data_IF_946454144754
#
_entry.id   IF_946454144754
#
_cell.length_a   1.000
_cell.length_b   1.000
_cell.length_c   1.000
_cell.angle_alpha   90.00
_cell.angle_beta   90.00
_cell.angle_gamma   90.00
#
_symmetry.space_group_name_H-M   'P 1'
#
loop_
_entity.id
_entity.type
_entity.pdbx_description
1 polymer ?
#
# COMPACT_ATOMS: atom_id res chain seq x y z
N UNK A 1 1.75 2.99 4.02
CA UNK A 1 0.88 4.09 4.61
C UNK A 1 -0.44 4.27 4.15
N UNK A 2 -1.65 4.33 4.69
CA UNK A 2 -3.17 4.48 3.99
C UNK A 2 -3.21 5.66 4.21
N UNK A 3 -3.98 6.81 2.88
CA UNK A 3 -4.47 7.68 3.37
C UNK A 3 -5.68 7.87 4.02
N UNK A 4 -5.89 9.12 4.45
CA UNK A 4 -7.45 9.54 5.00
C UNK A 4 -8.55 9.30 3.83
N UNK A 5 -9.79 8.74 4.34
CA UNK A 5 -10.72 8.75 2.88
C UNK A 5 -10.90 9.75 2.29
N UNK A 6 -11.19 10.60 2.82
CA UNK A 6 -11.41 11.79 1.87
C UNK A 6 -10.38 12.34 0.56
N UNK A 7 -8.82 12.18 1.07
CA UNK A 7 -7.56 12.00 0.45
C UNK A 7 -7.60 11.23 -0.58
N UNK A 8 -7.85 9.64 -0.49
CA UNK A 8 -8.04 8.66 -1.16
C UNK A 8 -9.28 8.62 -1.95
N UNK A 9 -10.24 9.26 -1.73
CA UNK A 9 -11.05 9.82 -3.18
C UNK A 9 -10.67 10.52 -3.76
N UNK A 10 -10.11 11.38 -3.53
CA UNK A 10 -9.65 12.56 -4.84
C UNK A 10 -8.16 12.17 -5.30
N UNK A 11 -7.23 10.71 -4.96
CA UNK A 11 -6.53 10.07 -5.53
C UNK A 11 -7.16 9.30 -6.84
N UNK A 12 -7.87 8.32 -6.20
CA UNK A 12 -8.82 7.73 -7.22
C UNK A 12 -9.68 8.19 -7.80
N UNK A 13 -10.28 9.59 -7.85
CA UNK A 13 -10.71 10.12 -8.90
C UNK A 13 -9.74 10.53 -10.00
N UNK A 14 -8.54 10.73 -9.59
CA UNK A 14 -7.62 11.17 -10.69
C UNK A 14 -7.18 9.81 -11.66
N UNK A 15 -6.89 8.77 -11.02
CA UNK A 15 -6.87 7.49 -11.44
C UNK A 15 -7.73 7.14 -12.34
N UNK A 16 -8.94 6.99 -11.72
CA UNK A 16 -10.09 6.80 -12.55
C UNK A 16 -10.29 7.67 -14.48
N UNK A 17 -9.83 8.90 -13.91
CA UNK A 17 -9.93 9.81 -14.96
C UNK A 17 -8.85 9.88 -15.83
N UNK A 18 -7.83 9.15 -15.58
CA UNK A 18 -6.43 8.94 -16.18
C UNK A 18 -6.70 7.24 -16.60
N UNK A 19 -7.98 6.54 -16.50
CA UNK A 19 -8.03 5.21 -17.14
C UNK A 19 -7.11 4.24 -16.50
N UNK A 20 -6.36 4.56 -15.19
CA UNK A 20 -5.82 3.39 -14.25
C UNK A 20 -6.50 2.28 -14.14
N UNK A 21 -6.17 1.24 -14.53
CA UNK A 21 -6.95 -0.41 -13.93
C UNK A 21 -7.15 -0.49 -12.62
N UNK A 22 -5.92 0.04 -12.03
CA UNK A 22 -5.78 -0.30 -10.89
C UNK A 22 -6.52 0.66 -10.24
N UNK A 23 -6.83 1.46 -10.25
CA UNK A 23 -7.63 3.01 -9.64
C UNK A 23 -8.54 1.37 -8.80
N UNK A 24 -9.54 0.49 -8.63
CA UNK A 24 -10.03 0.08 -8.12
C UNK A 24 -9.90 -0.61 -7.49
N UNK A 25 -8.67 -1.34 -7.56
CA UNK A 25 -8.18 -2.84 -6.92
C UNK A 25 -6.84 -2.47 -5.97
N UNK A 26 -6.24 -1.08 -6.16
CA UNK A 26 -4.99 -1.10 -5.41
C UNK A 26 -5.54 0.79 -4.66
N UNK A 27 -6.23 0.46 -3.32
CA UNK A 27 -6.36 1.47 -2.48
C UNK A 27 -5.00 2.90 -2.03
N UNK A 28 -5.33 3.98 -2.85
CA UNK A 28 -4.02 5.11 -3.03
C UNK A 28 -3.25 5.12 -0.93
N UNK A 29 -2.07 4.41 -2.06
CA UNK A 29 -1.09 4.62 -0.19
C UNK A 29 0.39 5.41 -0.53
N UNK A 30 1.17 5.35 0.27
CA UNK A 30 2.53 5.80 0.43
C UNK A 30 2.98 3.70 0.64
N UNK A 31 3.58 3.36 -0.12
CA UNK A 31 4.43 2.21 -0.56
C UNK A 31 5.28 2.34 0.64
N UNK A 32 6.17 1.22 1.67
CA UNK A 32 7.05 1.07 2.14
C UNK A 32 7.97 -0.01 1.66
N UNK A 33 7.25 -1.28 1.36
CA UNK A 33 7.97 -2.09 0.91
C UNK A 33 6.76 -2.98 -0.21
N UNK A 34 7.37 -2.72 -1.48
CA UNK A 34 6.69 -3.57 -2.61
C UNK A 34 6.32 -4.35 -2.34
N UNK A 35 5.50 -5.11 -3.86
CA UNK A 35 4.92 -6.57 -3.24
C UNK A 35 5.63 -7.74 -3.30
N UNK A 36 5.88 -8.78 -1.87
CA UNK A 36 7.06 -9.33 -1.41
C UNK A 36 6.44 -10.69 -1.21
N UNK A 37 6.99 -11.85 -2.01
CA UNK A 37 6.17 -12.89 -1.28
C UNK A 37 7.22 -13.44 -0.41
N UNK A 38 6.30 -13.99 0.80
CA UNK A 38 6.79 -14.37 2.30
C UNK A 38 6.10 -15.83 2.53
N UNK A 39 6.88 -16.57 3.03
CA UNK A 39 6.41 -18.21 3.34
C UNK A 39 5.07 -18.04 4.71
N UNK A 40 4.67 -19.14 4.13
CA UNK A 40 2.91 -18.96 5.40
C UNK A 40 3.76 -19.06 6.54
N UNK A 41 4.35 -20.20 6.85
CA UNK A 41 5.29 -20.50 8.32
C UNK A 41 5.86 -19.33 8.75
N UNK A 42 6.26 -17.99 8.12
CA UNK A 42 6.98 -16.67 8.43
C UNK A 42 5.87 -15.31 9.17
N UNK A 43 5.09 -15.95 8.43
CA UNK A 43 3.72 -14.81 8.96
C UNK A 43 3.72 -14.43 10.02
N UNK A 44 3.58 -15.07 11.02
CA UNK A 44 3.46 -14.47 12.49
C UNK A 44 4.94 -13.94 12.88
N UNK A 45 5.96 -13.51 12.45
CA UNK A 45 7.55 -13.39 12.78
C UNK A 45 7.29 -12.24 11.41
N UNK A 46 6.89 -11.65 10.75
CA UNK A 46 6.10 -10.69 9.77
C UNK A 46 5.32 -9.84 10.31
N UNK A 47 4.71 -10.44 11.44
CA UNK A 47 3.56 -9.91 11.92
C UNK A 47 4.28 -8.66 13.31
N UNK A 48 4.79 -9.49 14.00
CA UNK A 48 5.38 -9.07 15.21
C UNK A 48 6.55 -8.34 14.70
N UNK A 49 7.38 -8.50 13.69
CA UNK A 49 8.47 -7.10 13.45
C UNK A 49 7.84 -6.21 12.90
N UNK A 50 6.39 -6.21 12.21
CA UNK A 50 5.77 -5.19 11.82
C UNK A 50 5.30 -3.85 13.69
N UNK A 51 4.67 -4.82 14.27
CA UNK A 51 4.13 -4.85 15.75
C UNK A 51 5.77 -4.09 16.63
N UNK A 52 6.76 -4.23 16.37
CA UNK A 52 8.10 -3.98 17.41
C UNK A 52 7.97 -2.32 16.22
N UNK A 53 8.29 -2.72 15.40
CA UNK A 53 8.71 -1.08 14.58
C UNK A 53 7.33 -0.41 14.94
N UNK A 54 6.11 -0.13 14.37
CA UNK A 54 5.38 0.40 14.47
C UNK A 54 5.22 0.57 16.27
N UNK A 55 5.45 0.02 17.03
CA UNK A 55 5.80 0.36 18.59
C UNK A 55 6.69 1.53 18.90
N UNK A 56 7.78 1.47 18.26
CA UNK A 56 8.62 2.31 17.97
C UNK A 56 8.75 3.76 17.36
N UNK A 57 7.67 3.27 16.49
CA UNK A 57 7.77 4.45 15.75
C UNK A 57 6.90 5.72 16.55
N UNK A 58 6.87 6.82 16.21
CA UNK A 58 6.10 7.94 16.59
C UNK A 58 5.62 8.55 15.45
N UNK A 59 3.84 9.01 15.48
CA UNK A 59 3.44 9.89 15.01
C UNK A 59 3.94 10.44 14.34
N UNK A 60 4.01 10.56 12.74
CA UNK A 60 4.59 12.11 11.85
C UNK A 60 3.76 12.78 11.25
N UNK A 61 4.00 14.40 10.50
CA UNK A 61 3.15 14.60 9.56
C UNK A 61 3.73 14.58 8.52
N UNK A 62 2.84 14.37 7.25
CA UNK A 62 3.30 14.29 5.89
C UNK A 62 2.86 15.58 5.15
N UNK A 63 3.13 15.83 4.04
CA UNK A 63 2.29 16.79 3.58
C UNK A 63 2.80 16.50 2.01
N UNK A 64 1.74 16.12 0.72
CA UNK A 64 1.95 15.81 -0.36
C UNK A 64 1.29 16.89 -1.08
N UNK A 65 1.97 17.73 -2.52
CA UNK A 65 2.13 18.40 -2.99
C UNK A 65 2.33 18.94 -4.29
N UNK A 66 3.44 17.44 -4.78
CA UNK A 66 4.57 17.74 -5.41
C UNK A 66 4.38 16.87 -6.46
N UNK A 67 3.62 17.13 -7.69
CA UNK A 67 3.56 15.87 -8.56
C UNK A 67 5.06 15.76 -9.37
N UNK A 68 4.91 14.45 -9.57
CA UNK A 68 6.68 14.26 -10.24
C UNK A 68 6.25 13.01 -11.14
N UNK A 69 7.24 12.28 -11.94
CA UNK A 69 7.14 11.37 -12.98
C UNK A 69 8.09 10.56 -13.01
N UNK A 70 8.23 9.15 -13.02
CA UNK A 70 9.50 8.56 -13.06
C UNK A 70 9.90 8.32 -14.32
N UNK A 71 8.98 8.53 -15.50
CA UNK A 71 9.56 8.65 -16.85
C UNK A 71 10.82 9.29 -17.18
N UNK A 72 11.56 8.76 -17.98
CA UNK A 72 11.17 7.21 -18.74
C UNK A 72 11.71 5.90 -18.59
N UNK A 73 11.60 5.87 -16.91
CA UNK A 73 12.52 4.64 -16.72
C UNK A 73 11.19 3.76 -16.44
N UNK A 74 10.10 4.26 -15.69
CA UNK A 74 8.61 4.01 -15.45
C UNK A 74 7.73 4.65 -16.06
N UNK A 75 6.65 4.40 -16.59
CA UNK A 75 5.18 4.84 -16.98
C UNK A 75 4.59 5.44 -15.69
N UNK A 76 5.04 5.68 -15.21
CA UNK A 76 4.21 6.05 -13.24
C UNK A 76 4.38 7.91 -13.37
N UNK A 77 2.96 8.44 -12.99
CA UNK A 77 3.04 10.05 -12.23
C UNK A 77 2.19 9.66 -11.01
N UNK A 78 3.01 10.51 -10.31
CA UNK A 78 2.82 10.33 -8.55
C UNK A 78 2.66 11.83 -7.77
N UNK A 79 2.42 12.05 -6.78
CA UNK A 79 2.29 13.03 -5.56
C UNK A 79 3.31 12.78 -4.75
N UNK A 80 4.61 13.53 -5.16
CA UNK A 80 5.23 13.50 -4.11
C UNK A 80 5.01 14.00 -2.75
N UNK A 81 5.96 13.98 -1.66
CA UNK A 81 6.20 14.06 -0.49
C UNK A 81 6.88 16.01 -0.42
N UNK A 82 6.76 16.65 0.41
CA UNK A 82 7.06 17.91 1.02
C UNK A 82 8.00 18.03 1.86
N UNK A 83 7.25 17.70 2.78
CA UNK A 83 7.62 17.22 4.28
C UNK A 83 7.15 15.55 4.89
N UNK A 84 7.85 15.02 5.72
CA UNK A 84 7.35 13.75 6.05
C UNK A 84 8.23 12.83 5.55
N UNK A 85 8.81 12.87 4.06
CA UNK A 85 10.27 12.23 3.78
C UNK A 85 10.93 11.22 4.33
N UNK A 86 11.84 11.75 5.66
CA UNK A 86 12.92 11.37 5.99
C UNK A 86 12.05 10.26 7.04
N UNK A 87 10.89 10.70 7.68
CA UNK A 87 10.20 9.53 8.45
C UNK A 87 9.80 8.72 7.86
N UNK A 88 9.30 8.55 6.43
CA UNK A 88 9.22 7.72 5.51
C UNK A 88 10.11 6.41 5.50
N UNK A 89 11.34 7.24 5.07
CA UNK A 89 12.54 6.79 4.82
C UNK A 89 13.06 5.95 6.04
N UNK A 90 13.18 6.40 7.20
CA UNK A 90 13.45 5.78 8.74
C UNK A 90 12.47 4.59 8.72
N UNK A 91 11.06 4.77 8.67
CA UNK A 91 10.27 3.64 8.99
C UNK A 91 10.51 2.32 7.72
N UNK A 92 10.59 3.17 6.56
CA UNK A 92 11.19 1.97 5.34
C UNK A 92 12.26 1.00 6.01
N UNK A 93 13.38 1.57 6.25
CA UNK A 93 14.62 1.23 6.63
C UNK A 93 14.41 0.21 7.95
N UNK A 94 13.75 0.11 9.06
CA UNK A 94 13.03 -0.49 9.90
C UNK A 94 12.33 -1.68 9.46
N UNK A 95 11.43 -1.31 8.97
CA UNK A 95 10.67 -2.33 7.85
C UNK A 95 11.48 -3.34 7.56
N UNK A 96 12.61 -2.65 6.19
CA UNK A 96 13.30 -3.74 5.90
C UNK A 96 14.58 -4.13 6.29
N UNK A 97 14.43 -3.90 7.58
CA UNK A 97 16.18 -4.44 8.60
C UNK A 97 16.40 -5.65 8.05
N UNK A 98 17.96 -5.39 7.94
CA UNK A 98 19.11 -6.95 7.02
C UNK A 98 18.69 -8.30 7.98
N UNK A 99 18.47 -7.85 9.57
CA UNK A 99 17.90 -9.28 10.22
C UNK A 99 16.67 -9.40 10.39
N UNK A 100 15.64 -8.85 9.74
CA UNK A 100 14.12 -8.99 10.00
C UNK A 100 13.28 -10.00 9.09
N UNK A 101 12.64 -10.81 8.84
CA UNK A 101 11.57 -11.12 7.83
C UNK A 101 11.66 -10.60 6.61
N UNK A 102 11.42 -9.08 6.96
CA UNK A 102 11.62 -8.66 5.52
C UNK A 102 12.31 -8.03 4.45
N UNK A 103 13.88 -8.07 5.09
CA UNK A 103 15.02 -8.02 4.90
C UNK A 103 15.18 -8.41 3.00
N UNK A 104 15.34 -7.20 2.14
CA UNK A 104 15.56 -7.39 0.99
C UNK A 104 16.50 -6.36 0.46
N UNK A 105 16.69 -5.95 -0.76
CA UNK A 105 17.41 -5.03 -1.78
C UNK A 105 16.57 -4.49 -2.49
N UNK A 106 16.56 -3.34 -2.73
CA UNK A 106 15.82 -2.13 -3.57
C UNK A 106 16.47 -2.41 -4.84
N UNK A 107 15.50 -2.57 -6.00
CA UNK A 107 15.94 -2.19 -7.57
C UNK A 107 16.39 -1.27 -7.61
N UNK A 108 15.55 0.05 -6.95
CA UNK A 108 15.70 1.36 -6.84
C UNK A 108 15.99 2.24 -5.82
N UNK A 109 16.64 3.53 -5.70
CA UNK A 109 16.30 3.97 -4.25
C UNK A 109 15.26 4.31 -3.62
N UNK A 110 14.63 4.43 -2.54
CA UNK A 110 13.58 4.21 -1.94
C UNK A 110 12.84 5.93 -2.44
N UNK A 111 11.61 6.43 -2.74
CA UNK A 111 11.12 7.13 -2.91
C UNK A 111 9.84 7.36 -2.69
N UNK A 112 9.23 7.94 -1.42
CA UNK A 112 8.22 7.80 -1.06
C UNK A 112 7.10 8.83 -1.90
N UNK A 113 6.18 8.15 -2.25
CA UNK A 113 5.03 8.98 -3.10
C UNK A 113 3.34 8.12 -3.17
N UNK A 114 2.59 8.87 -3.72
CA UNK A 114 1.37 8.01 -3.99
C UNK A 114 0.85 8.38 -5.70
N UNK A 115 0.85 7.12 -5.98
CA UNK A 115 0.64 7.32 -7.41
C UNK A 115 -0.42 8.07 -8.23
N UNK A 116 -0.35 8.53 -8.81
CA UNK A 116 -1.78 8.78 -9.63
C UNK A 116 -1.96 8.50 -11.24
N UNK A 117 -0.86 7.82 -11.54
CA UNK A 117 -1.62 6.71 -12.70
C UNK A 117 -0.20 5.62 -12.93
N UNK A 118 -0.35 5.16 -13.53
CA UNK A 118 0.43 3.68 -13.95
C UNK A 118 0.27 3.09 -15.10
N UNK A 119 1.25 2.62 -16.28
CA UNK A 119 1.06 1.79 -17.40
C UNK A 119 -0.02 2.20 -18.18
N UNK A 120 -0.71 3.26 -17.97
CA UNK A 120 -1.51 4.01 -19.09
C UNK A 120 -0.48 5.17 -20.16
N UNK A 121 -1.52 5.36 -21.22
CA UNK A 121 -0.61 5.50 -22.38
C UNK A 121 -0.06 7.62 -21.72
N UNK A 122 0.71 7.95 -22.75
CA UNK A 122 1.26 9.06 -22.26
C UNK A 122 0.86 10.22 -22.16
N UNK A 123 -0.47 10.25 -22.64
CA UNK A 123 -1.58 11.75 -22.91
C UNK A 123 -2.37 11.64 -21.38
N UNK A 124 -2.67 10.16 -21.06
CA UNK A 124 -3.51 9.72 -19.68
C UNK A 124 -2.33 10.34 -18.90
N UNK A 125 -0.95 9.79 -18.59
CA UNK A 125 -0.28 9.97 -17.76
C UNK A 125 0.25 11.82 -17.49
N UNK A 126 -0.07 11.99 -18.27
CA UNK A 126 0.14 14.03 -18.80
C UNK A 126 -1.80 14.61 -18.30
N UNK A 127 -1.96 13.67 -18.49
CA UNK A 127 -3.70 14.01 -17.30
C UNK A 127 -3.82 13.96 -16.29
N UNK A 128 -3.25 12.65 -15.61
CA UNK A 128 -2.97 12.48 -14.07
C UNK A 128 -1.92 13.42 -13.46
N UNK A 129 -1.07 13.70 -14.42
CA UNK A 129 0.01 15.04 -13.75
C UNK A 129 -0.78 16.60 -13.31
N UNK A 130 -1.68 16.80 -14.59
CA UNK A 130 -2.59 17.87 -15.02
C UNK A 130 -3.63 17.81 -13.47
N UNK A 131 -3.88 17.12 -12.95
CA UNK A 131 -4.84 16.64 -11.90
C UNK A 131 -5.11 16.74 -10.88
N UNK A 132 -3.34 16.10 -10.98
CA UNK A 132 -2.52 15.87 -9.70
C UNK A 132 -2.34 17.30 -8.87
N UNK A 133 -1.80 17.81 -10.17
CA UNK A 133 -1.11 19.38 -9.93
C UNK A 133 -2.09 20.23 -8.55
N UNK A 134 -3.67 20.24 -8.57
CA UNK A 134 -4.33 20.99 -7.69
C UNK A 134 -4.71 19.77 -6.49
N UNK A 135 -4.29 18.86 -6.37
CA UNK A 135 -4.13 17.97 -4.70
C UNK A 135 -3.05 18.85 -3.89
N UNK A 136 -3.68 19.32 -2.82
CA UNK A 136 -2.90 19.17 -1.41
C UNK A 136 -3.10 18.45 -0.47
N UNK A 137 -2.27 17.62 0.07
CA UNK A 137 -2.88 17.18 1.38
C UNK A 137 -1.76 16.42 2.48
N UNK A 138 -2.33 17.44 3.68
CA UNK A 138 -1.61 17.09 4.93
C UNK A 138 -2.20 16.32 5.81
N UNK A 139 -1.51 15.27 6.55
CA UNK A 139 -2.29 14.57 7.92
C UNK A 139 -1.24 13.86 8.45
N UNK A 140 -1.63 13.40 9.45
CA UNK A 140 -0.62 12.64 10.59
C UNK A 140 -0.56 11.05 10.66
N UNK A 141 0.59 10.56 9.80
CA UNK A 141 0.72 9.02 10.04
C UNK A 141 0.81 8.56 11.50
N UNK A 142 -0.28 8.00 11.65
CA UNK A 142 -0.41 7.05 13.03
C UNK A 142 -0.63 6.11 13.24
N UNK A 143 -0.57 4.79 11.61
CA UNK A 143 -0.35 3.66 11.96
C UNK A 143 0.57 2.60 10.70
N UNK A 144 0.55 1.66 10.49
CA UNK A 144 1.88 1.18 9.27
C UNK A 144 0.49 -0.05 8.99
N UNK A 145 0.21 -0.41 7.49
CA UNK A 145 -0.79 -1.49 7.33
C UNK A 145 0.23 -2.50 6.50
N UNK A 146 0.00 -3.57 6.87
CA UNK A 146 -0.19 -4.45 5.74
C UNK A 146 -0.87 -5.12 4.88
N UNK A 147 -0.65 -4.87 3.95
CA UNK A 147 -1.68 -5.62 2.67
C UNK A 147 -1.62 -7.02 2.15
N UNK A 148 -2.55 -7.92 1.88
CA UNK A 148 -2.41 -9.35 1.11
C UNK A 148 -2.73 -8.83 -0.35
N UNK A 149 -2.59 -9.87 -0.88
CA UNK A 149 -2.79 -9.90 -2.08
C UNK A 149 -4.00 -10.98 -2.11
N UNK A 150 -5.03 -10.47 -2.40
CA UNK A 150 -5.66 -11.92 -2.67
C UNK A 150 -5.94 -12.81 -4.12
N UNK A 151 -5.45 -13.61 -4.34
CA UNK A 151 -5.46 -14.65 -5.32
C UNK A 151 -7.30 -15.13 -5.53
N UNK A 152 -7.53 -14.08 -6.58
CA UNK A 152 -8.74 -14.46 -6.71
C UNK A 152 -8.83 -15.53 -7.38
N UNK A 153 -9.75 -17.11 -6.95
CA UNK A 153 -9.71 -18.09 -7.70
C UNK A 153 -10.26 -18.02 -9.13
N UNK A 154 -9.90 -17.94 -10.24
CA UNK A 154 -10.28 -17.84 -11.48
C UNK A 154 -11.49 -18.81 -11.59
N UNK A 155 -12.67 -18.31 -12.01
CA UNK A 155 -13.72 -19.00 -12.38
C UNK A 155 -13.34 -19.20 -14.03
N UNK A 156 -13.61 -20.33 -14.34
CA UNK A 156 -13.56 -20.93 -16.16
C UNK A 156 -13.85 -19.97 -17.11
N UNK A 157 -13.08 -19.43 -17.74
CA UNK A 157 -13.54 -18.56 -18.49
C UNK A 157 -12.91 -17.04 -18.60
N UNK A 158 -12.23 -16.46 -17.41
CA UNK A 158 -11.83 -15.17 -17.45
C UNK A 158 -10.59 -15.26 -17.37
N UNK A 159 -9.54 -14.21 -17.99
CA UNK A 159 -8.16 -14.56 -18.03
C UNK A 159 -7.60 -13.78 -17.75
N UNK A 160 -8.02 -12.56 -17.02
CA UNK A 160 -7.69 -11.30 -16.24
C UNK A 160 -7.99 -10.97 -15.29
N UNK A 161 -8.04 -11.22 -13.84
CA UNK A 161 -8.40 -10.84 -12.72
C UNK A 161 -7.05 -10.18 -11.73
N UNK A 162 -6.23 -9.71 -11.82
CA UNK A 162 -5.75 -9.20 -11.19
C UNK A 162 -6.13 -9.00 -9.61
N UNK A 163 -5.91 -10.14 -9.03
CA UNK A 163 -6.09 -9.86 -7.46
C UNK A 163 -6.31 -8.51 -6.73
N UNK A 164 -7.53 -8.46 -6.15
CA UNK A 164 -7.33 -7.22 -4.82
C UNK A 164 -6.77 -7.71 -3.75
N UNK A 165 -6.07 -6.11 -3.71
CA UNK A 165 -5.44 -5.97 -2.30
C UNK A 165 -6.33 -5.83 -1.06
N UNK A 166 -6.40 -6.50 0.17
CA UNK A 166 -6.80 -6.33 1.07
C UNK A 166 -5.63 -5.72 2.53
N UNK A 167 -6.10 -5.18 3.64
CA UNK A 167 -5.78 -4.48 4.60
C UNK A 167 -5.64 -5.77 5.48
N UNK A 168 -4.69 -6.64 5.99
CA UNK A 168 -4.56 -8.20 6.44
C UNK A 168 -4.24 -7.64 7.97
N UNK A 169 -3.51 -6.26 8.28
CA UNK A 169 -3.19 -5.79 9.67
C UNK A 169 -3.41 -4.31 9.81
N UNK A 170 -3.31 -3.65 10.80
CA UNK A 170 -3.28 -2.38 10.99
C UNK A 170 -2.02 -1.87 12.36
N UNK A 171 -0.93 -1.44 12.49
CA UNK A 171 -0.04 -1.34 13.91
C UNK A 171 0.10 0.18 13.85
N UNK A 172 -0.48 0.47 14.81
CA UNK A 172 -0.59 1.93 15.10
C UNK A 172 0.57 2.07 16.22
N UNK A 173 1.09 3.61 15.91
CA UNK A 173 1.96 3.93 16.62
C UNK A 173 2.79 4.26 17.72
N UNK A 174 3.31 4.00 18.44
CA UNK A 174 3.95 4.87 19.93
C UNK A 174 3.13 3.58 21.02
N UNK A 175 3.03 2.41 20.38
CA UNK A 175 3.00 1.41 21.28
C UNK A 175 1.82 1.31 22.18
N UNK A 176 0.93 1.96 21.73
CA UNK A 176 -1.02 1.19 21.95
C UNK A 176 -1.21 0.79 21.17
N UNK A 177 -1.89 -0.62 21.98
CA UNK A 177 -2.62 -1.90 21.48
C UNK A 177 -3.71 -1.37 20.54
N UNK A 178 -3.79 -0.97 20.11
CA UNK A 178 -5.32 -0.86 19.31
C UNK A 178 -5.67 -2.23 18.78
N UNK A 179 -6.57 -2.76 19.15
CA UNK A 179 -7.59 -3.75 18.66
C UNK A 179 -8.19 -4.01 17.55
N UNK A 180 -7.44 -4.86 16.74
CA UNK A 180 -8.90 -5.19 15.18
C UNK A 180 -9.99 -5.04 15.34
N UNK A 181 -10.94 -4.97 16.32
CA UNK A 181 -12.28 -4.70 16.55
C UNK A 181 -13.07 -3.42 15.81
N UNK A 182 -11.89 -2.54 15.53
CA UNK A 182 -13.19 -1.36 14.79
C UNK A 182 -13.33 -0.72 13.12
N UNK A 183 -12.98 -2.38 12.53
CA UNK A 183 -13.36 -1.88 10.72
C UNK A 183 -13.85 -3.32 10.27
N UNK A 184 -15.16 -3.61 11.26
CA UNK A 184 -15.88 -4.70 10.87
C UNK A 184 -17.27 -4.41 11.57
N UNK A 185 -17.65 -3.28 10.70
CA UNK A 185 -19.31 -3.73 10.40
C UNK A 185 -19.53 -4.30 8.98
N UNK A 186 -19.62 -5.78 8.49
CA UNK A 186 -19.45 -6.39 7.13
C UNK A 186 -19.94 -7.77 8.03
N UNK A 187 -21.69 -8.08 7.98
CA UNK A 187 -22.33 -8.89 7.85
C UNK A 187 -21.23 -10.35 8.47
N UNK A 188 -22.18 -11.16 9.48
CA UNK A 188 -21.73 -12.54 9.86
C UNK A 188 -22.04 -13.47 8.61
N UNK A 189 -21.15 -13.85 7.92
CA UNK A 189 -21.56 -15.44 7.18
C UNK A 189 -21.17 -16.66 7.78
N UNK A 190 -22.18 -17.54 7.57
CA UNK A 190 -21.77 -18.76 8.66
C UNK A 190 -21.31 -19.41 7.94
N UNK A 191 -20.58 -20.28 8.02
CA UNK A 191 -19.94 -22.33 7.88
C UNK A 191 -20.07 -22.40 6.41
N UNK A 192 -18.25 -22.62 5.92
CA UNK A 192 -17.98 -23.30 5.06
C UNK A 192 -17.04 -24.56 5.52
N UNK A 193 -16.87 -25.91 5.21
CA UNK A 193 -15.69 -26.46 5.46
C UNK A 193 -14.86 -26.38 5.23
N UNK A 194 -13.01 -26.46 5.52
CA UNK A 194 -12.24 -26.62 4.89
C UNK A 194 -11.81 -27.95 4.14
N UNK A 195 -12.00 -27.20 2.54
CA UNK A 195 -11.45 -28.21 1.80
C UNK A 195 -9.68 -28.08 1.29
N UNK A 196 -9.11 -27.97 1.15
CA UNK A 196 -7.76 -27.70 1.07
C UNK A 196 -7.08 -27.68 0.00
N UNK A 197 -7.16 -26.15 -0.12
CA UNK A 197 -6.38 -25.63 -1.18
C UNK A 197 -4.93 -25.41 -1.40
N UNK A 198 -4.19 -25.53 -2.52
CA UNK A 198 -2.77 -25.78 -2.75
C UNK A 198 -2.18 -24.56 -2.08
N UNK A 199 -0.47 -24.75 -1.24
CA UNK A 199 -0.31 -23.99 -0.65
C UNK A 199 0.49 -22.74 -1.69
N UNK A 200 -0.30 -21.57 -1.95
CA UNK A 200 0.26 -20.54 -2.62
C UNK A 200 0.52 -19.85 -1.26
N UNK A 201 2.05 -19.41 -2.07
CA UNK A 201 2.92 -18.60 -1.20
C UNK A 201 2.25 -17.07 -1.03
N UNK A 202 2.14 -16.61 0.47
CA UNK A 202 1.62 -15.37 0.31
C UNK A 202 2.24 -14.16 -0.29
N UNK A 203 1.57 -13.11 -0.77
CA UNK A 203 2.08 -11.80 -1.43
C UNK A 203 1.76 -10.87 -0.21
N UNK A 204 2.63 -10.39 0.31
CA UNK A 204 2.53 -9.38 1.17
C UNK A 204 3.03 -7.63 0.54
N UNK A 205 2.50 -6.54 1.34
CA UNK A 205 3.48 -5.08 0.90
C UNK A 205 2.75 -4.69 2.18
N UNK A 206 4.12 -3.39 2.76
CA UNK A 206 3.42 -2.81 3.30
C UNK A 206 3.56 -1.22 3.19
#
# INVERSE_FOLDING_TARGET
IALPSHYAAQVRAVREAAGDPMADVVPPHITLLPPTAVDVDSLDEVMRHLRNVAAGTQPFDVRLDQVGTFRPVSPVVYLGLRSGAQECDRLQMRVRDRRGPLARSLSFPFHPHVTLAHEVADEDLDLAAREGAELAMDFTVTKLHLYRHLERSLQPGRTDVEGAWEVAAAFAFGGSLVSVAETAEVGEVTGVPAASAPETTPVVSV
#
